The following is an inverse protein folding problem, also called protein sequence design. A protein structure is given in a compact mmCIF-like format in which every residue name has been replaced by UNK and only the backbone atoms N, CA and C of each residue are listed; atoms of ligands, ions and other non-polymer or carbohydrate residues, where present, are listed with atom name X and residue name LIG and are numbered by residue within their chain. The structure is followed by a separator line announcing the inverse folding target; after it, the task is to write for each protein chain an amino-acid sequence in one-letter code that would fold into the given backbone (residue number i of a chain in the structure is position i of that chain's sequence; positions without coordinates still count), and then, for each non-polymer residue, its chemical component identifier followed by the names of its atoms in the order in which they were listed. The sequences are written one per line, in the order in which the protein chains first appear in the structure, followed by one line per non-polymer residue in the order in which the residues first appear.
data_IF_992653075528
#
_entry.id   IF_992653075528
#
_cell.length_a   1.000
_cell.length_b   1.000
_cell.length_c   1.000
_cell.angle_alpha   90.00
_cell.angle_beta   90.00
_cell.angle_gamma   90.00
#
_symmetry.space_group_name_H-M   'P 1'
#
loop_
_entity.id
_entity.type
_entity.pdbx_description
1 polymer ?
#
# COMPACT_ATOMS: atom_id res chain seq x y z
N UNK A 1 -12.69 -21.14 -15.12
CA UNK A 1 -12.08 -20.52 -14.26
C UNK A 1 -13.06 -19.80 -13.65
N UNK A 2 -13.21 -19.60 -11.81
CA UNK A 2 -14.08 -19.40 -11.45
C UNK A 2 -14.46 -17.73 -11.77
N UNK A 3 -16.43 -17.29 -10.83
CA UNK A 3 -16.70 -16.66 -11.49
C UNK A 3 -15.61 -15.74 -10.54
N UNK A 4 -15.93 -14.06 -10.58
CA UNK A 4 -15.31 -13.11 -9.80
C UNK A 4 -16.22 -13.36 -8.56
N UNK A 5 -15.90 -13.37 -7.27
CA UNK A 5 -16.04 -13.09 -5.96
C UNK A 5 -17.30 -12.09 -6.11
N UNK A 6 -17.33 -11.31 -6.23
CA UNK A 6 -18.35 -9.86 -6.13
C UNK A 6 -19.56 -10.31 -7.39
N UNK A 7 -19.18 -11.08 -8.30
CA UNK A 7 -20.25 -11.19 -9.36
C UNK A 7 -20.57 -12.16 -8.77
N UNK A 8 -20.57 -13.35 -7.47
CA UNK A 8 -21.34 -14.46 -7.50
C UNK A 8 -22.99 -13.98 -6.65
N UNK A 9 -22.88 -12.72 -6.01
CA UNK A 9 -24.14 -12.74 -5.46
C UNK A 9 -24.95 -12.13 -6.08
N UNK A 10 -25.31 -11.57 -7.52
CA UNK A 10 -25.83 -10.95 -8.68
C UNK A 10 -26.02 -12.96 -10.03
N UNK A 11 -25.19 -13.63 -9.60
CA UNK A 11 -25.68 -15.17 -10.44
C UNK A 11 -26.75 -15.70 -10.16
N UNK A 12 -27.96 -15.37 -9.75
CA UNK A 12 -29.44 -15.65 -10.08
C UNK A 12 -29.99 -16.12 -11.18
N UNK A 13 -30.73 -16.92 -11.64
CA UNK A 13 -31.26 -16.85 -13.19
C UNK A 13 -30.27 -17.47 -14.19
N UNK A 14 -30.21 -16.58 -15.52
CA UNK A 14 -29.77 -17.08 -16.37
C UNK A 14 -29.08 -16.14 -17.08
N UNK A 15 -28.33 -16.20 -18.26
CA UNK A 15 -27.46 -14.98 -18.82
C UNK A 15 -27.08 -15.66 -20.13
N UNK A 16 -26.82 -15.01 -20.57
CA UNK A 16 -25.74 -15.14 -22.14
C UNK A 16 -24.72 -14.59 -21.71
N UNK A 17 -23.57 -15.55 -21.89
CA UNK A 17 -22.17 -15.46 -21.80
C UNK A 17 -21.77 -16.04 -22.60
N UNK A 18 -20.23 -15.10 -22.66
CA UNK A 18 -18.98 -15.28 -23.85
C UNK A 18 -17.83 -15.26 -22.96
N UNK A 19 -16.89 -16.18 -23.41
CA UNK A 19 -15.57 -16.60 -22.99
C UNK A 19 -14.98 -15.79 -23.77
N UNK A 20 -14.14 -14.80 -23.42
CA UNK A 20 -12.84 -14.46 -24.58
C UNK A 20 -11.60 -14.66 -24.15
N UNK A 21 -10.36 -15.43 -25.09
CA UNK A 21 -8.96 -14.86 -24.01
C UNK A 21 -8.24 -14.74 -25.81
N UNK A 22 -7.29 -13.72 -25.48
CA UNK A 22 -6.74 -13.40 -26.74
C UNK A 22 -7.45 -13.12 -27.74
N UNK A 23 -8.62 -12.42 -27.87
CA UNK A 23 -9.67 -12.09 -29.25
C UNK A 23 -10.21 -13.68 -29.67
N UNK A 24 -9.96 -14.71 -28.79
CA UNK A 24 -10.51 -16.13 -29.32
C UNK A 24 -11.60 -16.25 -28.21
N UNK A 25 -12.90 -16.30 -29.53
CA UNK A 25 -14.13 -16.91 -27.88
C UNK A 25 -14.01 -18.35 -27.70
N UNK A 26 -13.92 -18.52 -26.57
CA UNK A 26 -13.81 -19.89 -26.14
C UNK A 26 -15.55 -20.57 -25.69
N UNK A 27 -16.48 -19.76 -25.39
CA UNK A 27 -17.31 -20.25 -25.24
C UNK A 27 -18.66 -19.21 -25.51
N UNK A 28 -19.60 -19.39 -25.99
CA UNK A 28 -20.89 -18.08 -26.31
C UNK A 28 -21.99 -19.62 -26.15
N UNK A 29 -22.92 -18.93 -25.27
CA UNK A 29 -24.25 -19.55 -25.26
C UNK A 29 -24.88 -19.06 -23.37
N UNK A 30 -25.68 -19.83 -23.40
CA UNK A 30 -27.22 -19.16 -22.35
C UNK A 30 -26.19 -20.13 -20.82
N UNK A 31 -26.29 -19.55 -19.83
CA UNK A 31 -25.81 -20.30 -18.41
C UNK A 31 -26.86 -19.62 -17.70
N UNK A 32 -27.38 -20.63 -17.09
CA UNK A 32 -28.15 -20.61 -16.09
C UNK A 32 -27.25 -21.25 -14.76
N UNK A 33 -27.58 -20.53 -13.83
CA UNK A 33 -26.89 -20.27 -12.28
C UNK A 33 -27.85 -20.91 -11.32
N UNK A 34 -28.99 -20.40 -11.73
CA UNK A 34 -29.80 -21.24 -10.39
C UNK A 34 -31.31 -22.00 -11.64
N UNK A 35 -32.33 -22.58 -10.71
CA UNK A 35 -33.50 -22.98 -11.20
C UNK A 35 -34.56 -21.42 -11.71
N UNK A 36 -34.17 -20.13 -11.10
CA UNK A 36 -35.17 -18.92 -11.50
C UNK A 36 -35.04 -18.90 -12.90
N UNK A 37 -36.50 -18.48 -13.37
CA UNK A 37 -36.55 -18.15 -14.64
C UNK A 37 -36.23 -16.80 -15.21
N UNK A 38 -35.64 -15.58 -14.43
CA UNK A 38 -35.04 -14.51 -14.58
C UNK A 38 -33.80 -14.60 -15.22
N UNK A 39 -33.79 -13.25 -15.78
CA UNK A 39 -32.43 -13.11 -16.32
C UNK A 39 -31.83 -12.38 -15.38
N UNK A 40 -30.32 -12.85 -15.04
CA UNK A 40 -29.67 -11.82 -14.07
C UNK A 40 -29.89 -10.63 -14.25
N UNK A 41 -29.95 -9.77 -12.94
CA UNK A 41 -29.70 -8.56 -13.15
C UNK A 41 -29.05 -8.22 -12.06
N UNK A 42 -27.54 -7.26 -12.64
CA UNK A 42 -26.90 -6.46 -12.01
C UNK A 42 -26.97 -5.09 -11.72
N UNK A 43 -27.92 -4.75 -10.23
CA UNK A 43 -28.01 -3.80 -10.09
C UNK A 43 -27.54 -3.47 -8.75
N UNK A 44 -27.07 -2.37 -7.90
CA UNK A 44 -26.91 -2.05 -6.39
C UNK A 44 -28.61 -1.66 -6.18
N UNK A 45 -27.78 -1.55 -4.32
CA UNK A 45 -28.79 -1.36 -3.73
C UNK A 45 -29.72 0.60 -4.17
N UNK A 46 -29.46 0.64 -5.23
CA UNK A 46 -29.79 2.43 -5.28
C UNK A 46 -30.52 1.64 -6.43
N UNK A 47 -30.91 0.40 -7.09
CA UNK A 47 -31.00 0.21 -7.79
C UNK A 47 -30.42 0.30 -9.37
N UNK A 48 -28.90 0.98 -9.35
CA UNK A 48 -28.62 1.37 -10.40
C UNK A 48 -27.91 0.07 -11.08
N UNK A 49 -27.46 0.10 -12.39
CA UNK A 49 -26.52 -1.28 -12.84
C UNK A 49 -25.59 -1.08 -12.37
N UNK A 50 -24.85 -1.93 -12.88
CA UNK A 50 -23.40 -2.33 -11.83
C UNK A 50 -22.50 -3.25 -12.86
N UNK A 51 -21.23 -3.26 -13.20
CA UNK A 51 -20.11 -4.03 -13.74
C UNK A 51 -19.25 -4.66 -12.64
N UNK A 52 -18.84 -5.45 -12.74
CA UNK A 52 -17.09 -6.19 -12.25
C UNK A 52 -16.24 -5.22 -13.25
N UNK A 53 -15.65 -4.49 -12.67
CA UNK A 53 -14.24 -3.81 -13.26
C UNK A 53 -12.92 -4.91 -13.37
N UNK A 54 -12.26 -4.31 -14.11
CA UNK A 54 -10.90 -4.92 -13.98
C UNK A 54 -10.10 -5.25 -13.11
N UNK A 55 -10.29 -4.90 -11.96
CA UNK A 55 -9.96 -4.72 -10.40
C UNK A 55 -10.70 -5.83 -9.87
N UNK A 56 -11.56 -6.24 -10.25
CA UNK A 56 -12.76 -7.07 -9.69
C UNK A 56 -13.18 -6.16 -9.08
N UNK A 57 -13.87 -5.16 -8.54
CA UNK A 57 -14.61 -4.08 -8.04
C UNK A 57 -16.06 -3.99 -8.79
N UNK A 58 -16.97 -4.09 -8.10
CA UNK A 58 -18.59 -3.24 -8.37
C UNK A 58 -18.67 -1.88 -8.58
N UNK A 59 -18.58 -1.54 -10.03
CA UNK A 59 -18.37 -0.33 -10.44
C UNK A 59 -19.78 0.30 -11.11
N UNK A 60 -20.27 1.48 -11.23
CA UNK A 60 -21.34 2.07 -11.08
C UNK A 60 -20.98 3.30 -12.86
N UNK A 61 -20.95 1.97 -13.85
CA UNK A 61 -20.29 2.84 -15.01
C UNK A 61 -21.16 4.48 -15.75
N UNK A 62 -20.63 5.24 -16.34
CA UNK A 62 -20.76 6.49 -16.10
C UNK A 62 -22.04 6.41 -17.19
N UNK A 63 -21.93 5.29 -18.83
CA UNK A 63 -23.07 5.46 -19.60
C UNK A 63 -24.68 4.73 -18.83
N UNK A 64 -24.71 4.19 -17.88
CA UNK A 64 -25.97 3.81 -16.94
C UNK A 64 -26.19 4.94 -15.71
N UNK A 65 -25.74 6.28 -15.67
CA UNK A 65 -26.18 6.95 -15.20
C UNK A 65 -26.93 8.09 -15.58
N UNK A 66 -27.47 8.47 -15.13
CA UNK A 66 -28.09 9.95 -15.29
C UNK A 66 -27.62 11.11 -16.33
N UNK A 67 -28.70 11.78 -16.93
CA UNK A 67 -27.88 12.44 -18.06
C UNK A 67 -27.70 14.48 -16.97
N UNK A 68 -26.68 14.65 -16.93
CA UNK A 68 -25.92 16.02 -16.32
C UNK A 68 -24.19 15.34 -15.39
N UNK A 69 -24.57 14.02 -15.03
CA UNK A 69 -23.35 13.58 -14.43
C UNK A 69 -22.01 13.88 -14.77
N UNK A 70 -21.67 13.98 -16.06
CA UNK A 70 -20.16 14.07 -16.38
C UNK A 70 -19.94 15.87 -16.42
N UNK A 71 -21.06 16.41 -16.83
CA UNK A 71 -21.02 17.45 -16.87
C UNK A 71 -21.18 18.29 -14.88
N UNK A 72 -21.55 17.72 -14.43
CA UNK A 72 -21.24 18.04 -12.85
C UNK A 72 -20.19 17.54 -12.28
N UNK A 73 -19.43 16.67 -13.03
CA UNK A 73 -18.01 16.01 -12.86
C UNK A 73 -16.84 16.92 -13.15
N UNK A 74 -17.06 17.62 -14.41
CA UNK A 74 -16.12 18.20 -15.12
C UNK A 74 -16.52 19.94 -14.35
N UNK A 75 -17.21 20.02 -13.53
CA UNK A 75 -17.31 21.48 -13.24
C UNK A 75 -16.75 20.90 -11.93
N UNK A 76 -16.61 20.03 -11.47
CA UNK A 76 -16.27 20.05 -9.68
C UNK A 76 -14.83 19.45 -10.05
N UNK A 77 -14.29 19.25 -11.03
CA UNK A 77 -13.08 18.96 -11.79
C UNK A 77 -12.25 19.95 -11.69
N UNK A 78 -12.84 21.04 -12.23
CA UNK A 78 -12.34 22.65 -12.14
C UNK A 78 -12.63 23.49 -11.24
N UNK A 79 -13.42 23.24 -10.32
CA UNK A 79 -13.31 23.28 -8.68
C UNK A 79 -12.00 23.26 -8.04
N UNK A 80 -11.62 21.11 -8.24
CA UNK A 80 -10.64 21.17 -7.83
C UNK A 80 -9.65 21.71 -8.23
N UNK A 81 -9.39 21.78 -9.39
CA UNK A 81 -8.09 22.40 -10.26
C UNK A 81 -7.86 24.01 -9.22
N UNK A 82 -8.83 24.60 -9.71
CA UNK A 82 -8.68 26.08 -8.84
C UNK A 82 -8.32 26.40 -7.59
N UNK A 83 -9.23 24.95 -6.99
CA UNK A 83 -8.22 25.46 -5.48
C UNK A 83 -6.59 24.92 -5.32
N UNK A 84 -6.32 24.08 -6.22
CA UNK A 84 -5.20 23.24 -6.21
C UNK A 84 -4.09 24.38 -7.05
N UNK A 85 -4.52 25.07 -7.55
CA UNK A 85 -3.73 26.08 -8.47
C UNK A 85 -3.47 27.53 -7.51
N UNK A 86 -4.83 27.99 -7.09
CA UNK A 86 -4.90 29.52 -6.21
C UNK A 86 -4.65 29.53 -5.04
N UNK A 87 -4.99 28.38 -4.22
CA UNK A 87 -4.56 28.31 -3.04
C UNK A 87 -3.24 27.16 -2.67
N UNK A 88 -2.75 26.11 -3.28
CA UNK A 88 -2.10 25.31 -2.93
C UNK A 88 -0.89 25.57 -3.78
N UNK A 89 -0.74 26.41 -4.88
CA UNK A 89 0.20 26.67 -5.67
C UNK A 89 0.76 25.50 -6.64
N UNK A 90 -0.17 24.57 -6.64
CA UNK A 90 0.52 22.84 -7.75
C UNK A 90 -0.22 23.37 -8.81
N UNK A 91 0.88 22.72 -9.85
CA UNK A 91 -0.42 22.60 -11.05
C UNK A 91 -0.97 21.21 -11.51
N UNK A 92 -2.27 21.23 -12.01
CA UNK A 92 -3.18 20.09 -11.65
C UNK A 92 -3.56 20.03 -12.88
N UNK A 93 -4.03 18.73 -13.55
CA UNK A 93 -4.77 18.46 -15.06
C UNK A 93 -5.78 17.17 -14.71
N UNK A 94 -6.15 16.97 -15.70
CA UNK A 94 -7.01 15.63 -16.43
C UNK A 94 -6.18 14.28 -16.48
N UNK A 95 -6.30 13.16 -15.80
CA UNK A 95 -5.06 12.17 -15.97
C UNK A 95 -5.92 10.70 -16.49
N UNK A 96 -5.23 9.94 -16.79
CA UNK A 96 -5.64 8.38 -16.94
C UNK A 96 -7.05 8.42 -17.75
N UNK A 97 -7.71 7.51 -17.38
CA UNK A 97 -9.00 7.21 -17.85
C UNK A 97 -9.66 8.08 -18.61
N UNK A 98 -9.77 9.50 -17.82
CA UNK A 98 -10.23 11.13 -18.03
C UNK A 98 -9.27 11.78 -19.11
N UNK A 99 -8.18 11.61 -19.46
CA UNK A 99 -7.42 12.11 -20.36
C UNK A 99 -7.50 11.31 -21.63
N UNK A 100 -7.54 9.71 -21.73
CA UNK A 100 -8.03 9.13 -22.38
C UNK A 100 -9.19 9.40 -23.28
N UNK A 101 -10.06 9.00 -22.67
CA UNK A 101 -11.45 9.96 -22.79
C UNK A 101 -11.32 11.10 -24.14
N UNK A 102 -10.75 12.36 -22.91
CA UNK A 102 -10.71 13.46 -23.77
C UNK A 102 -10.23 13.67 -25.00
N UNK A 103 -8.58 12.77 -25.31
CA UNK A 103 -8.25 12.63 -26.49
C UNK A 103 -8.54 11.89 -27.46
N UNK A 104 -9.58 11.29 -27.14
CA UNK A 104 -10.27 10.83 -28.03
C UNK A 104 -11.74 10.98 -28.80
N UNK A 105 -12.26 11.57 -27.72
CA UNK A 105 -13.18 11.94 -28.43
C UNK A 105 -13.72 13.51 -27.44
N UNK A 106 -12.98 14.17 -26.44
CA UNK A 106 -13.97 15.18 -25.69
C UNK A 106 -14.83 14.92 -24.83
N UNK A 107 -14.63 13.34 -24.54
CA UNK A 107 -16.21 12.74 -23.38
C UNK A 107 -15.21 11.76 -22.92
N UNK A 108 -15.60 11.45 -21.09
CA UNK A 108 -15.61 10.08 -20.49
C UNK A 108 -15.74 9.20 -21.49
N UNK A 109 -14.96 7.93 -21.15
CA UNK A 109 -15.34 6.79 -21.25
C UNK A 109 -16.76 6.33 -20.34
N UNK A 110 -17.68 5.70 -21.22
CA UNK A 110 -18.75 5.18 -20.88
C UNK A 110 -18.70 4.16 -19.70
N UNK A 111 -17.84 3.46 -20.20
CA UNK A 111 -17.56 2.20 -19.09
C UNK A 111 -16.67 2.41 -17.49
N UNK A 112 -16.20 4.11 -17.59
CA UNK A 112 -15.44 4.25 -16.45
C UNK A 112 -16.92 4.70 -15.61
N UNK A 113 -16.23 5.07 -14.69
CA UNK A 113 -16.66 5.32 -12.95
C UNK A 113 -16.49 6.30 -12.19
N UNK A 114 -15.49 6.85 -12.54
CA UNK A 114 -14.13 8.07 -11.77
C UNK A 114 -14.01 9.19 -12.67
N UNK A 115 -13.24 10.23 -12.25
CA UNK A 115 -12.80 10.89 -12.87
C UNK A 115 -11.42 11.01 -12.02
N UNK A 116 -10.01 11.05 -13.20
CA UNK A 116 -8.90 10.83 -12.50
C UNK A 116 -7.87 12.81 -12.41
N UNK A 117 -7.63 13.40 -11.75
CA UNK A 117 -6.88 14.45 -11.98
C UNK A 117 -5.57 14.05 -11.55
N UNK A 118 -4.44 14.21 -12.07
CA UNK A 118 -2.83 14.39 -11.39
C UNK A 118 -2.80 15.88 -11.00
N UNK A 119 -1.89 15.70 -10.01
CA UNK A 119 -1.21 17.35 -9.71
C UNK A 119 0.37 17.19 -9.38
N UNK A 120 1.21 18.24 -9.99
CA UNK A 120 2.98 18.07 -10.09
C UNK A 120 3.15 18.26 -8.52
N UNK A 121 3.98 17.30 -7.77
CA UNK A 121 4.92 18.10 -6.71
C UNK A 121 6.03 17.89 -7.59
N UNK A 122 6.59 19.15 -6.97
CA UNK A 122 8.05 19.47 -6.83
C UNK A 122 9.05 19.72 -5.93
N UNK A 123 8.31 18.54 -4.92
CA UNK A 123 9.51 18.21 -3.39
C UNK A 123 10.01 17.15 -3.72
N UNK A 124 11.10 17.18 -3.10
CA UNK A 124 12.60 15.96 -2.90
C UNK A 124 12.19 15.08 -2.41
N UNK A 125 11.43 14.45 -1.76
CA UNK A 125 11.08 13.74 -0.82
C UNK A 125 10.06 13.31 -0.48
N UNK A 126 9.53 11.62 -0.15
CA UNK A 126 7.74 10.93 -0.10
C UNK A 126 7.29 11.92 0.94
N UNK A 127 7.92 11.87 2.04
CA UNK A 127 7.45 12.37 3.19
C UNK A 127 7.05 14.20 3.00
N UNK A 128 8.19 15.20 1.97
CA UNK A 128 7.71 16.38 1.88
C UNK A 128 6.11 16.21 0.96
N UNK A 129 6.07 15.03 -0.13
CA UNK A 129 5.52 14.71 -0.82
C UNK A 129 3.74 14.56 -0.45
N UNK A 130 4.02 13.41 1.14
CA UNK A 130 2.73 12.92 1.81
C UNK A 130 2.02 14.43 2.46
N UNK A 131 3.16 15.35 2.89
CA UNK A 131 2.46 16.53 3.74
C UNK A 131 1.79 17.77 2.68
N UNK A 132 2.80 17.73 2.03
CA UNK A 132 1.94 18.64 0.16
C UNK A 132 0.53 17.96 0.50
N UNK A 133 0.13 16.62 0.48
CA UNK A 133 -1.19 15.87 0.34
C UNK A 133 -1.91 16.54 1.25
N UNK A 134 -1.19 16.31 2.32
CA UNK A 134 -2.10 16.58 3.35
C UNK A 134 -2.43 18.14 3.31
N UNK A 135 -1.22 18.92 3.01
CA UNK A 135 -1.74 20.25 3.05
C UNK A 135 -3.33 20.72 2.07
N UNK A 136 -3.27 19.96 0.93
CA UNK A 136 -3.96 20.06 -0.26
C UNK A 136 -5.15 19.50 0.25
N UNK A 137 -5.67 18.39 0.87
CA UNK A 137 -6.69 17.76 1.50
C UNK A 137 -7.14 18.66 2.72
N UNK A 138 -6.48 19.64 3.39
CA UNK A 138 -6.99 20.66 4.15
C UNK A 138 -7.98 21.74 3.30
N UNK A 139 -7.16 22.13 1.93
CA UNK A 139 -7.05 23.29 1.22
C UNK A 139 -9.26 22.89 0.60
N UNK A 140 -9.20 21.72 0.70
CA UNK A 140 -10.06 21.30 -0.53
C UNK A 140 -11.45 20.76 0.70
N UNK A 141 -10.88 20.75 2.10
CA UNK A 141 -11.91 20.71 2.95
C UNK A 141 -12.25 21.73 3.23
N UNK A 142 -11.46 22.74 3.62
CA UNK A 142 -11.86 24.42 3.18
C UNK A 142 -12.67 24.79 2.63
N UNK A 143 -12.12 24.36 1.45
CA UNK A 143 -13.43 24.96 0.09
C UNK A 143 -15.00 24.03 -0.05
N UNK A 144 -14.92 23.39 1.19
CA UNK A 144 -16.35 22.19 1.39
C UNK A 144 -16.50 21.37 0.86
N UNK A 145 -15.45 20.78 0.22
CA UNK A 145 -15.23 19.59 -0.35
C UNK A 145 -15.24 18.08 0.74
N UNK A 146 -15.91 17.32 0.54
CA UNK A 146 -15.74 15.94 0.97
C UNK A 146 -14.69 15.09 0.42
N UNK A 147 -13.83 14.70 1.46
CA UNK A 147 -13.07 13.73 0.48
C UNK A 147 -12.74 12.43 1.48
N UNK A 148 -11.83 11.60 1.05
CA UNK A 148 -11.29 10.39 1.64
C UNK A 148 -9.62 10.23 1.25
N UNK A 149 -9.08 9.96 2.01
CA UNK A 149 -7.00 10.07 1.53
C UNK A 149 -7.32 8.68 1.91
N UNK A 150 -6.32 8.02 0.33
CA UNK A 150 -6.63 6.53 0.26
C UNK A 150 -5.13 6.19 0.72
N UNK A 151 -4.27 7.06 -0.32
CA UNK A 151 -3.04 6.72 -0.10
C UNK A 151 -2.21 8.10 0.36
N UNK A 152 -0.79 7.84 0.80
CA UNK A 152 0.37 8.98 1.60
C UNK A 152 0.06 9.77 -0.26
N UNK A 153 0.30 9.13 -1.69
CA UNK A 153 0.14 9.71 -2.86
C UNK A 153 -1.35 9.92 -3.46
N UNK A 154 -2.45 9.69 -3.00
CA UNK A 154 -3.77 9.98 -3.93
C UNK A 154 -4.75 9.93 -2.52
N UNK A 155 -6.00 11.51 -2.82
CA UNK A 155 -7.02 11.41 -1.66
C UNK A 155 -8.60 10.98 -3.41
N UNK A 156 -9.83 10.92 -3.02
CA UNK A 156 -10.58 10.67 -3.72
C UNK A 156 -11.72 11.57 -3.13
N UNK A 157 -12.18 13.03 -3.87
CA UNK A 157 -13.27 13.70 -3.49
C UNK A 157 -14.50 13.55 -3.66
N UNK A 158 -15.27 13.09 -3.13
CA UNK A 158 -16.59 12.65 -3.29
C UNK A 158 -17.68 13.76 -3.65
N UNK A 159 -18.28 13.71 -4.55
CA UNK A 159 -19.51 14.72 -5.13
C UNK A 159 -20.69 13.67 -5.22
N UNK A 160 -21.43 14.51 -4.07
CA UNK A 160 -22.76 14.27 -3.95
C UNK A 160 -23.42 13.91 -5.77
N UNK A 161 -24.25 13.52 -5.92
CA UNK A 161 -24.90 13.32 -7.29
C UNK A 161 -26.17 12.82 -7.09
N UNK A 162 -27.29 13.51 -8.11
CA UNK A 162 -28.79 13.19 -8.31
C UNK A 162 -29.81 11.88 -7.71
N UNK A 163 -28.69 11.06 -8.40
CA UNK A 163 -29.17 9.81 -8.02
C UNK A 163 -28.88 9.04 -6.69
N UNK A 164 -28.30 9.87 -6.00
CA UNK A 164 -27.82 9.43 -4.22
C UNK A 164 -26.55 8.62 -4.38
N UNK A 165 -26.31 8.06 -5.31
CA UNK A 165 -25.24 7.00 -5.99
C UNK A 165 -23.61 7.59 -4.77
N UNK A 166 -23.65 9.23 -5.59
CA UNK A 166 -22.53 9.80 -5.25
C UNK A 166 -21.33 9.32 -6.41
N UNK A 167 -20.02 10.08 -6.69
CA UNK A 167 -19.65 9.89 -7.35
C UNK A 167 -17.94 10.52 -6.85
N UNK A 168 -16.57 9.55 -7.49
CA UNK A 168 -15.52 9.64 -7.08
C UNK A 168 -14.72 11.03 -8.00
N UNK A 169 -13.81 12.14 -7.73
CA UNK A 169 -12.94 12.88 -8.32
C UNK A 169 -11.42 11.85 -7.54
N UNK A 170 -10.59 11.13 -8.41
CA UNK A 170 -9.27 10.93 -8.02
C UNK A 170 -8.43 12.03 -8.07
N UNK A 171 -7.58 12.43 -6.97
CA UNK A 171 -6.38 13.65 -7.18
C UNK A 171 -5.79 12.67 -7.08
N UNK A 172 -4.37 12.72 -7.56
CA UNK A 172 -2.85 11.92 -7.48
C UNK A 172 -1.51 12.90 -7.14
N UNK A 173 -0.70 12.50 -6.83
CA UNK A 173 0.79 13.24 -7.04
C UNK A 173 1.43 12.50 -7.89
N UNK A 174 1.70 13.48 -8.62
CA UNK A 174 2.78 13.13 -9.85
C UNK A 174 4.06 13.75 -9.38
N UNK A 175 5.23 13.28 -9.85
CA UNK A 175 6.17 13.84 -9.56
C UNK A 175 7.54 13.04 -10.27
N UNK A 176 8.86 14.09 -11.03
CA UNK A 176 9.97 13.77 -11.42
C UNK A 176 11.07 12.93 -10.20
N UNK A 177 11.54 11.87 -10.64
CA UNK A 177 12.42 11.39 -9.89
C UNK A 177 13.49 10.92 -10.39
N UNK A 178 14.80 10.42 -10.37
CA UNK A 178 15.28 9.79 -10.92
C UNK A 178 15.70 9.95 -12.60
N UNK A 179 15.42 11.03 -12.83
CA UNK A 179 15.04 10.95 -14.53
C UNK A 179 13.51 10.63 -14.79
N UNK A 180 12.69 9.98 -14.45
CA UNK A 180 11.29 9.34 -14.50
C UNK A 180 10.30 10.23 -14.19
N UNK A 181 9.39 10.07 -15.29
CA UNK A 181 7.99 10.69 -14.31
C UNK A 181 7.52 9.31 -13.48
N UNK A 182 6.97 10.19 -12.58
CA UNK A 182 6.07 8.98 -11.69
C UNK A 182 4.40 9.32 -11.60
N UNK A 183 3.67 8.89 -12.29
CA UNK A 183 2.09 9.37 -12.07
C UNK A 183 1.34 8.17 -11.77
N UNK A 184 1.42 8.00 -10.40
CA UNK A 184 1.15 6.83 -9.52
C UNK A 184 1.97 5.51 -9.83
N UNK A 185 1.63 4.49 -9.15
CA UNK A 185 2.91 3.70 -8.84
C UNK A 185 2.80 2.76 -10.41
N UNK A 186 1.36 3.18 -11.35
CA UNK A 186 1.46 2.44 -12.76
C UNK A 186 2.04 3.25 -13.89
N UNK A 187 2.88 4.28 -13.73
CA UNK A 187 3.28 4.79 -14.25
C UNK A 187 4.71 5.33 -13.90
N UNK A 188 5.84 4.81 -14.77
CA UNK A 188 7.16 5.13 -14.38
C UNK A 188 7.91 5.19 -15.64
N UNK A 189 8.54 6.45 -16.43
CA UNK A 189 9.40 6.21 -17.74
C UNK A 189 10.27 7.92 -17.75
N UNK A 190 10.84 7.29 -18.41
CA UNK A 190 11.74 8.61 -18.61
C UNK A 190 10.90 9.49 -19.49
N UNK A 191 10.53 10.52 -19.09
CA UNK A 191 9.92 11.58 -19.71
C UNK A 191 10.33 12.89 -19.98
N UNK A 192 10.45 14.01 -21.15
CA UNK A 192 10.70 15.07 -20.90
C UNK A 192 10.17 15.74 -20.33
N UNK A 193 10.18 16.80 -19.63
CA UNK A 193 8.94 17.54 -18.91
C UNK A 193 8.70 18.74 -19.49
N UNK A 194 8.90 18.50 -20.89
CA UNK A 194 8.49 19.59 -21.87
C UNK A 194 6.99 18.47 -22.44
N UNK A 195 6.80 17.48 -22.49
CA UNK A 195 5.48 16.77 -22.54
C UNK A 195 4.59 17.03 -21.68
N UNK A 196 4.77 17.53 -20.57
CA UNK A 196 4.14 17.84 -19.53
C UNK A 196 3.40 19.09 -19.27
N UNK A 197 4.87 19.85 -19.35
CA UNK A 197 4.78 21.24 -18.82
C UNK A 197 4.85 21.99 -20.85
N UNK A 198 4.30 23.45 -20.77
CA UNK A 198 3.30 23.91 -19.87
C UNK A 198 2.25 22.86 -20.35
N UNK A 199 0.89 23.34 -19.08
CA UNK A 199 -0.22 22.47 -19.37
C UNK A 199 -1.13 23.11 -20.35
N UNK A 200 -1.77 22.12 -21.24
CA UNK A 200 -2.39 23.33 -21.96
C UNK A 200 -4.43 22.69 -22.00
N UNK A 201 -4.62 23.59 -22.39
CA UNK A 201 -6.46 23.44 -22.51
C UNK A 201 -6.85 22.42 -23.59
N UNK A 202 -7.31 21.39 -22.81
CA UNK A 202 -8.00 20.08 -23.48
C UNK A 202 -9.44 19.91 -23.27
N UNK A 203 -10.61 19.47 -24.01
CA UNK A 203 -11.86 19.74 -23.97
C UNK A 203 -12.26 18.46 -23.56
N UNK A 204 -13.26 18.13 -22.75
CA UNK A 204 -13.77 17.10 -21.38
C UNK A 204 -14.77 17.47 -21.58
N UNK A 205 -16.45 16.81 -21.66
CA UNK A 205 -17.70 16.95 -21.48
C UNK A 205 -18.01 18.59 -22.06
N UNK A 206 -17.40 19.31 -22.73
CA UNK A 206 -17.68 20.55 -22.88
C UNK A 206 -17.13 21.78 -22.15
N UNK A 207 -16.28 21.39 -21.07
CA UNK A 207 -15.43 22.16 -20.18
C UNK A 207 -13.87 22.04 -21.17
N UNK A 208 -13.05 23.28 -21.20
CA UNK A 208 -11.98 23.24 -21.35
C UNK A 208 -10.91 23.48 -19.84
N UNK A 209 -10.33 21.93 -20.06
CA UNK A 209 -9.78 21.15 -18.75
C UNK A 209 -7.93 21.47 -18.99
N UNK A 210 -7.22 21.58 -18.28
CA UNK A 210 -5.87 21.65 -18.12
C UNK A 210 -5.73 20.44 -18.74
N UNK A 211 -4.70 19.35 -19.48
CA UNK A 211 -4.20 18.38 -19.89
C UNK A 211 -2.68 18.76 -20.04
N UNK A 212 -1.74 18.04 -20.58
CA UNK A 212 -0.67 17.52 -20.72
C UNK A 212 -0.10 18.65 -21.96
N UNK A 213 1.17 18.98 -22.14
CA UNK A 213 1.87 19.52 -23.66
C UNK A 213 1.52 18.82 -24.40
N UNK A 214 1.63 17.56 -24.34
CA UNK A 214 1.68 16.58 -25.35
C UNK A 214 1.10 15.42 -24.27
N UNK A 215 -0.72 15.44 -24.62
CA UNK A 215 -1.25 14.26 -24.54
C UNK A 215 -1.09 12.97 -25.01
N UNK A 216 -0.86 12.62 -26.61
CA UNK A 216 -0.07 11.68 -27.20
C UNK A 216 1.01 10.92 -26.10
N UNK A 217 1.70 11.85 -26.31
CA UNK A 217 3.45 11.40 -25.45
C UNK A 217 2.59 10.49 -24.27
N UNK A 218 1.88 11.51 -23.29
CA UNK A 218 1.25 10.45 -22.17
C UNK A 218 0.50 9.57 -22.16
N UNK A 219 -0.39 9.94 -23.06
CA UNK A 219 -1.09 8.16 -23.42
C UNK A 219 -0.43 7.15 -24.24
N UNK A 220 0.33 7.31 -25.01
CA UNK A 220 1.45 6.05 -25.67
C UNK A 220 1.96 5.66 -24.19
N UNK A 221 2.85 6.29 -23.53
CA UNK A 221 3.58 5.87 -21.94
C UNK A 221 2.57 4.81 -21.03
N UNK A 222 1.32 5.41 -20.57
CA UNK A 222 0.69 4.72 -19.77
C UNK A 222 -0.04 3.73 -20.51
N UNK A 223 -0.62 3.71 -21.65
CA UNK A 223 -1.37 2.82 -22.38
C UNK A 223 -1.18 2.12 -23.83
N UNK A 224 0.18 2.46 -24.27
CA UNK A 224 0.70 1.49 -25.13
C UNK A 224 0.81 2.47 -25.99
N UNK A 225 1.82 2.44 -27.86
CA UNK A 225 0.95 2.89 -28.77
C UNK A 225 -0.08 2.78 -29.82
N UNK A 226 -0.86 1.52 -29.11
CA UNK A 226 -2.56 1.73 -29.44
C UNK A 226 -3.26 2.35 -28.99
N UNK A 227 -3.42 3.16 -27.94
CA UNK A 227 -4.36 3.73 -27.00
C UNK A 227 -5.08 4.25 -28.02
N UNK A 228 -5.26 4.86 -29.07
CA UNK A 228 -6.41 5.29 -29.47
C UNK A 228 -7.43 3.96 -29.76
N UNK A 229 -6.86 3.23 -30.14
CA UNK A 229 -8.17 1.90 -29.88
C UNK A 229 -8.74 1.48 -28.48
N UNK A 230 -10.13 1.43 -28.39
CA UNK A 230 -10.75 0.93 -27.43
C UNK A 230 -10.00 -0.42 -27.11
N UNK A 231 -9.68 -0.70 -25.82
CA UNK A 231 -9.34 -2.14 -25.40
C UNK A 231 -9.89 -2.60 -23.87
N UNK A 232 -10.98 -2.74 -23.89
CA UNK A 232 -11.74 -3.18 -22.60
C UNK A 232 -10.82 -3.97 -21.31
N UNK A 233 -10.11 -5.05 -22.05
CA UNK A 233 -9.13 -5.80 -21.30
C UNK A 233 -8.11 -5.12 -20.75
N UNK A 234 -7.73 -3.81 -21.15
CA UNK A 234 -6.80 -3.45 -20.41
C UNK A 234 -6.28 -2.78 -18.85
N UNK A 235 -5.03 -3.39 -18.53
CA UNK A 235 -4.84 -3.27 -17.46
C UNK A 235 -3.64 -2.37 -16.82
N UNK A 236 -2.85 -1.61 -16.13
CA UNK A 236 -1.70 -1.03 -15.79
C UNK A 236 -1.51 -2.61 -15.20
N UNK A 237 0.14 -2.92 -15.49
CA UNK A 237 0.92 -4.33 -14.95
C UNK A 237 2.01 -3.31 -14.54
N UNK A 238 2.38 -2.76 -13.58
CA UNK A 238 3.57 -1.77 -13.11
C UNK A 238 4.00 -3.38 -13.04
N UNK A 239 5.68 -3.30 -12.70
CA UNK A 239 6.45 -4.15 -12.58
C UNK A 239 6.74 -4.37 -10.86
N UNK A 240 6.96 -5.30 -10.29
CA UNK A 240 7.03 -5.21 -8.61
C UNK A 240 7.81 -4.51 -8.27
N UNK A 241 8.83 -4.18 -8.59
CA UNK A 241 9.98 -3.10 -8.30
C UNK A 241 9.21 -2.03 -7.92
N UNK A 242 8.66 -1.36 -8.78
CA UNK A 242 7.83 -0.07 -9.01
C UNK A 242 6.35 0.03 -7.82
N UNK A 243 5.78 -1.07 -7.83
CA UNK A 243 4.98 -1.61 -6.42
C UNK A 243 5.46 -1.27 -5.46
N UNK A 244 6.34 -2.35 -5.32
CA UNK A 244 7.17 -2.07 -4.12
C UNK A 244 7.96 -0.87 -3.44
N UNK A 245 8.36 -0.17 -4.31
CA UNK A 245 8.68 1.61 -3.77
C UNK A 245 8.24 2.18 -3.47
N UNK A 246 6.92 2.42 -4.86
CA UNK A 246 5.61 2.94 -4.45
C UNK A 246 4.99 3.05 -3.13
N UNK A 247 5.08 1.44 -3.15
CA UNK A 247 4.08 1.74 -1.81
C UNK A 247 4.91 1.78 -0.57
N UNK A 248 6.58 1.58 -0.37
CA UNK A 248 7.47 2.49 0.48
C UNK A 248 7.72 3.34 0.60
N UNK A 249 7.30 4.06 -0.42
CA UNK A 249 7.29 5.49 0.05
C UNK A 249 6.23 6.54 0.45
N UNK A 250 4.93 5.60 -0.09
CA UNK A 250 3.62 6.72 0.15
C UNK A 250 2.78 5.73 1.10
N UNK A 251 2.86 4.65 1.84
CA UNK A 251 2.80 4.15 2.96
C UNK A 251 1.51 3.36 2.86
N UNK A 252 1.08 1.96 1.88
CA UNK A 252 0.23 1.22 2.02
C UNK A 252 0.40 0.48 1.11
N UNK A 253 1.06 -1.11 1.25
CA UNK A 253 1.52 -2.07 1.11
C UNK A 253 -0.09 -3.05 0.62
N UNK A 254 -0.81 -1.74 -0.15
CA UNK A 254 -2.53 -3.12 -0.07
C UNK A 254 -2.44 -4.21 0.13
N UNK A 255 -1.87 -4.58 -1.38
CA UNK A 255 -1.82 -6.26 -1.55
C UNK A 255 -0.97 -7.36 0.00
N UNK A 256 0.06 -6.51 0.15
CA UNK A 256 0.74 -7.27 1.25
C UNK A 256 0.33 -7.76 2.75
N UNK A 257 -0.54 -6.07 3.17
CA UNK A 257 -0.96 -6.22 4.12
C UNK A 257 -2.08 -7.00 4.05
N UNK A 258 -2.97 -7.27 2.64
CA UNK A 258 -4.43 -7.83 2.51
C UNK A 258 -3.80 -9.41 2.82
N UNK A 259 -2.65 -9.96 2.38
CA UNK A 259 -2.02 -11.54 2.84
C UNK A 259 -2.05 -11.72 4.04
N UNK A 260 -1.33 -10.51 4.40
CA UNK A 260 -0.51 -10.54 6.19
C UNK A 260 -1.53 -11.04 6.32
N UNK A 261 -3.01 -10.06 6.76
CA UNK A 261 -3.98 -9.95 7.48
C UNK A 261 -4.68 -11.33 7.14
N UNK A 262 -4.84 -12.28 5.95
CA UNK A 262 -5.91 -13.49 5.85
C UNK A 262 -4.26 -14.18 6.28
N UNK A 263 -2.69 -14.56 6.53
CA UNK A 263 -2.28 -15.18 7.28
C UNK A 263 -2.48 -14.96 8.80
N UNK A 264 -2.32 -13.64 9.18
CA UNK A 264 -2.25 -13.80 10.68
C UNK A 264 -3.75 -13.68 11.49
N UNK A 265 -4.67 -13.87 10.31
CA UNK A 265 -6.42 -14.00 10.66
C UNK A 265 -6.26 -15.72 10.90
N UNK A 266 -5.87 -16.27 10.18
CA UNK A 266 -5.59 -17.86 10.04
C UNK A 266 -5.06 -18.47 11.14
N UNK A 267 -3.95 -18.05 11.41
CA UNK A 267 -2.78 -18.17 12.64
C UNK A 267 -3.60 -17.70 13.91
N UNK A 268 -4.35 -16.89 13.86
CA UNK A 268 -4.81 -16.49 15.17
C UNK A 268 -5.49 -17.57 15.69
N UNK A 269 -6.79 -18.00 15.17
CA UNK A 269 -8.03 -19.10 14.73
C UNK A 269 -7.21 -19.90 14.98
N UNK A 270 -6.02 -20.61 15.07
CA UNK A 270 -5.65 -21.77 15.18
C UNK A 270 -5.00 -21.77 16.88
N UNK A 271 -5.03 -20.67 17.88
CA UNK A 271 -4.52 -20.52 18.66
C UNK A 271 -2.98 -20.59 18.79
N UNK A 272 -2.55 -19.17 18.58
CA UNK A 272 -1.11 -19.16 18.29
C UNK A 272 -0.32 -19.13 20.32
N UNK A 273 1.06 -19.90 20.09
CA UNK A 273 1.24 -20.18 21.34
C UNK A 273 2.96 -18.92 21.02
N UNK A 274 3.25 -19.05 21.87
CA UNK A 274 5.22 -18.08 22.01
C UNK A 274 5.80 -19.19 21.34
N UNK A 275 6.80 -18.31 20.94
CA UNK A 275 7.86 -18.91 20.27
C UNK A 275 9.18 -19.46 21.39
N UNK A 276 9.55 -20.28 21.08
CA UNK A 276 11.10 -20.42 21.39
C UNK A 276 12.22 -19.92 21.56
N UNK A 277 11.97 -18.65 20.94
CA UNK A 277 12.83 -17.57 20.58
C UNK A 277 12.64 -16.28 21.95
N UNK A 278 10.90 -16.02 22.35
CA UNK A 278 10.42 -15.65 23.48
C UNK A 278 10.54 -16.11 24.46
N UNK A 279 10.89 -16.95 24.50
CA UNK A 279 11.16 -17.81 25.91
C UNK A 279 13.10 -17.56 26.16
N UNK A 280 13.58 -18.14 25.38
CA UNK A 280 15.29 -17.57 25.14
C UNK A 280 15.15 -16.41 25.52
N UNK A 281 14.43 -14.90 25.20
CA UNK A 281 14.69 -13.43 25.51
C UNK A 281 14.24 -13.04 26.73
N UNK A 282 13.35 -13.86 27.40
CA UNK A 282 12.50 -13.38 28.68
C UNK A 282 13.90 -13.19 29.64
N UNK A 283 14.60 -14.50 29.98
CA UNK A 283 15.49 -14.31 31.18
C UNK A 283 16.70 -13.26 30.68
N UNK A 284 16.94 -12.98 29.74
CA UNK A 284 17.33 -11.78 29.24
C UNK A 284 17.51 -10.31 29.82
N UNK A 285 15.93 -10.22 30.30
CA UNK A 285 15.65 -8.96 29.66
C UNK A 285 15.94 -8.51 30.95
N UNK A 286 16.18 -6.64 31.05
CA UNK A 286 16.76 -5.82 32.38
C UNK A 286 14.94 -5.99 33.28
N UNK A 287 15.26 -6.12 34.40
CA UNK A 287 14.33 -5.62 35.54
C UNK A 287 13.39 -4.47 35.14
N UNK A 288 12.11 -4.25 35.29
CA UNK A 288 11.19 -2.96 34.47
C UNK A 288 11.66 -2.45 33.52
N UNK A 289 11.73 -3.25 32.41
CA UNK A 289 12.10 -3.66 31.14
C UNK A 289 10.43 -3.44 30.42
N UNK A 290 10.55 -2.97 29.46
CA UNK A 290 9.16 -2.79 28.50
C UNK A 290 9.48 -3.48 27.19
N UNK A 291 8.70 -4.30 26.60
CA UNK A 291 9.85 -4.79 25.59
C UNK A 291 8.34 -4.20 24.06
N UNK A 292 9.00 -4.24 23.09
CA UNK A 292 8.63 -3.71 21.60
C UNK A 292 8.83 -4.66 20.72
N UNK A 293 7.99 -5.06 20.97
CA UNK A 293 7.51 -6.53 19.70
C UNK A 293 7.14 -6.26 18.49
N UNK A 294 8.34 -5.65 17.48
CA UNK A 294 7.86 -5.09 16.11
C UNK A 294 7.80 -6.41 15.20
N UNK A 295 6.77 -6.35 14.32
CA UNK A 295 6.34 -7.42 13.26
C UNK A 295 5.40 -8.62 14.12
N UNK A 296 4.91 -8.57 15.12
CA UNK A 296 4.14 -8.87 16.53
C UNK A 296 2.87 -10.25 16.09
N UNK A 297 2.62 -9.75 14.69
CA UNK A 297 1.98 -10.40 13.59
C UNK A 297 0.51 -11.23 14.87
N UNK A 298 0.52 -11.92 15.46
CA UNK A 298 -0.61 -12.47 16.16
C UNK A 298 -0.53 -12.22 17.57
N UNK A 299 0.55 -11.47 17.71
CA UNK A 299 0.61 -10.68 18.95
C UNK A 299 0.61 -12.31 20.17
N UNK A 300 1.58 -13.39 19.67
CA UNK A 300 1.40 -14.35 20.53
C UNK A 300 2.55 -14.39 21.93
N UNK A 301 4.16 -13.82 21.15
CA UNK A 301 5.10 -13.51 21.66
C UNK A 301 4.92 -12.67 22.42
N UNK A 302 4.41 -10.84 22.22
CA UNK A 302 4.31 -9.87 23.05
C UNK A 302 3.26 -10.53 24.56
N UNK A 303 2.32 -11.05 24.07
CA UNK A 303 1.66 -11.67 25.34
C UNK A 303 2.26 -12.65 25.74
N UNK A 304 2.74 -13.00 25.25
CA UNK A 304 3.80 -13.98 26.47
C UNK A 304 4.72 -13.03 27.29
N UNK A 305 4.87 -12.23 27.30
CA UNK A 305 6.20 -11.24 27.80
C UNK A 305 4.96 -10.62 29.02
N UNK A 306 3.64 -10.32 28.75
CA UNK A 306 2.65 -9.82 29.32
C UNK A 306 2.50 -10.69 30.00
N UNK A 307 2.48 -11.94 30.40
CA UNK A 307 1.61 -12.60 31.23
C UNK A 307 3.13 -13.22 31.96
N UNK A 308 4.23 -13.14 31.65
CA UNK A 308 5.62 -12.85 32.35
C UNK A 308 5.88 -12.08 33.32
N UNK A 309 4.87 -10.83 33.54
CA UNK A 309 5.27 -9.43 34.24
C UNK A 309 5.86 -8.31 33.63
N UNK A 310 6.24 -9.14 31.93
CA UNK A 310 7.25 -7.55 31.56
C UNK A 310 6.36 -7.41 30.33
N UNK A 311 5.83 -5.92 30.69
CA UNK A 311 5.08 -4.86 29.47
C UNK A 311 5.26 -5.08 28.38
N UNK A 312 4.46 -5.39 27.37
CA UNK A 312 4.57 -5.57 25.79
C UNK A 312 3.80 -4.71 25.06
N UNK A 313 4.41 -4.18 24.34
CA UNK A 313 4.10 -3.73 22.79
C UNK A 313 4.19 -4.13 21.97
N UNK A 314 3.16 -4.51 21.17
CA UNK A 314 2.91 -5.10 20.32
C UNK A 314 2.85 -4.33 18.82
N UNK A 315 3.44 -4.24 17.97
CA UNK A 315 3.47 -3.31 16.39
C UNK A 315 3.56 -4.06 15.20
N UNK A 316 2.26 -3.78 14.63
CA UNK A 316 2.38 -4.09 13.53
C UNK A 316 1.20 -3.67 12.64
N UNK A 317 1.20 -3.76 11.28
CA UNK A 317 0.37 -3.09 10.46
C UNK A 317 -0.34 -3.97 9.65
N UNK A 318 -0.80 -5.42 10.50
CA UNK A 318 -1.65 -6.39 9.87
C UNK A 318 -2.07 -7.03 11.40
N UNK A 319 -2.06 -6.64 11.68
CA UNK A 319 -2.50 -6.99 13.17
C UNK A 319 -4.20 -7.71 13.01
N UNK A 320 -4.65 -9.00 13.67
CA UNK A 320 -5.77 -10.07 13.39
C UNK A 320 -6.90 -8.87 14.19
N UNK A 321 -8.19 -8.89 13.90
CA UNK A 321 -9.26 -8.50 14.35
C UNK A 321 -9.28 -8.54 15.72
N UNK A 322 -9.93 -7.02 17.02
CA UNK A 322 -9.76 -7.54 18.30
C UNK A 322 -9.99 -8.33 18.99
N UNK A 323 -11.33 -9.10 18.79
CA UNK A 323 -12.13 -10.25 19.01
C UNK A 323 -11.18 -11.68 18.88
N UNK A 324 -10.04 -11.86 17.58
CA UNK A 324 -8.60 -12.69 17.98
C UNK A 324 -7.98 -12.33 18.56
N UNK A 325 -7.10 -11.10 19.26
CA UNK A 325 -6.61 -10.53 20.09
C UNK A 325 -5.75 -11.38 21.64
N UNK A 326 -4.74 -11.89 21.78
CA UNK A 326 -4.70 -12.08 23.60
C UNK A 326 -5.40 -10.66 23.97
N UNK A 327 -6.15 -11.08 25.29
CA UNK A 327 -6.67 -10.12 25.88
C UNK A 327 -5.84 -10.54 27.27
N UNK A 328 -4.52 -9.63 27.54
CA UNK A 328 -3.67 -9.74 28.67
C UNK A 328 -3.36 -8.39 29.20
N UNK A 329 -3.43 -8.53 30.43
CA UNK A 329 -2.86 -7.19 31.33
C UNK A 329 -1.55 -7.09 30.94
N UNK A 330 -0.94 -5.61 30.88
CA UNK A 330 0.31 -5.08 30.14
C UNK A 330 0.26 -5.72 28.92
N UNK A 331 -0.76 -5.87 28.07
CA UNK A 331 -0.20 -5.62 26.43
C UNK A 331 -0.55 -4.84 25.82
N UNK A 332 -0.28 -3.94 25.09
CA UNK A 332 -0.39 -2.71 24.42
C UNK A 332 -0.67 -3.06 22.90
N UNK A 333 -1.48 -3.21 22.20
CA UNK A 333 -1.72 -3.08 20.30
C UNK A 333 -1.56 -1.77 20.06
N UNK A 334 -0.76 -1.95 19.07
CA UNK A 334 -0.72 -0.36 17.95
C UNK A 334 -0.46 -1.03 16.88
N UNK A 335 -0.96 -0.72 15.74
CA UNK A 335 -1.23 -0.01 14.25
C UNK A 335 0.39 0.42 14.04
N UNK A 336 1.41 0.19 13.00
CA UNK A 336 2.45 0.69 12.32
C UNK A 336 2.99 -0.13 11.18
N UNK A 337 2.98 1.14 10.37
CA UNK A 337 3.11 0.33 8.62
C UNK A 337 5.06 0.74 8.73
N UNK A 338 5.70 -0.05 8.72
CA UNK A 338 7.13 0.29 8.94
C UNK A 338 7.43 1.04 7.02
N UNK A 339 6.39 1.31 6.11
CA UNK A 339 6.33 1.74 4.80
C UNK A 339 6.15 2.74 4.80
N UNK A 340 5.35 3.15 5.91
CA UNK A 340 4.83 4.80 6.10
C UNK A 340 5.99 5.44 7.15
N UNK A 341 6.77 6.76 6.51
CA UNK A 341 7.77 7.27 7.27
C UNK A 341 6.87 8.24 8.60
N UNK A 342 6.00 8.74 8.26
CA UNK A 342 4.97 9.69 8.95
C UNK A 342 4.84 8.28 10.27
N UNK A 343 4.32 7.43 10.04
CA UNK A 343 3.52 6.53 10.78
C UNK A 343 4.69 6.21 11.64
N UNK A 344 5.60 5.40 11.22
CA UNK A 344 6.98 4.99 12.00
C UNK A 344 7.60 6.71 12.82
N UNK A 345 7.91 7.57 12.43
CA UNK A 345 8.28 8.68 12.88
C UNK A 345 7.44 8.84 14.18
N UNK A 346 5.84 9.01 13.93
CA UNK A 346 5.03 9.39 14.86
C UNK A 346 4.92 8.28 15.70
N UNK A 347 5.34 7.00 15.72
CA UNK A 347 5.27 5.73 16.74
C UNK A 347 6.40 5.87 16.96
N UNK A 348 7.64 6.11 16.69
CA UNK A 348 8.80 5.94 17.40
C UNK A 348 8.90 7.33 18.13
N UNK A 349 8.46 8.70 17.81
CA UNK A 349 8.73 9.21 19.00
C UNK A 349 7.41 8.78 20.60
N UNK A 350 6.66 8.62 19.66
CA UNK A 350 5.47 8.11 21.07
C UNK A 350 6.43 7.15 22.17
N UNK A 351 6.62 6.11 21.48
CA UNK A 351 7.83 5.26 22.28
C UNK A 351 8.65 5.55 23.08
N UNK A 352 9.36 6.82 22.52
CA UNK A 352 10.46 7.26 23.10
C UNK A 352 9.98 7.93 24.00
N UNK A 353 9.05 8.29 24.21
CA UNK A 353 8.34 9.24 25.51
C UNK A 353 8.35 7.97 26.66
N UNK A 354 8.32 6.78 26.75
CA UNK A 354 8.59 6.05 27.98
C UNK A 354 9.91 6.19 28.25
N UNK A 355 9.80 6.84 30.10
CA UNK A 355 10.77 7.22 30.78
C UNK A 355 11.64 5.30 31.33
N UNK A 356 11.00 4.19 31.04
CA UNK A 356 12.16 3.05 31.70
C UNK A 356 12.72 2.85 30.72
N UNK A 357 12.99 1.42 30.73
CA UNK A 357 13.89 0.77 30.13
C UNK A 357 13.05 0.40 28.81
N UNK A 358 13.79 -0.03 27.76
CA UNK A 358 13.02 -0.51 26.78
C UNK A 358 13.67 -1.79 25.89
N UNK A 359 13.47 -2.67 25.25
CA UNK A 359 14.10 -3.38 24.51
C UNK A 359 12.78 -3.93 23.19
N UNK A 360 13.58 -3.57 21.86
CA UNK A 360 13.14 -4.04 21.18
C UNK A 360 13.07 -5.91 20.87
N UNK A 361 12.11 -6.92 20.55
CA UNK A 361 12.32 -7.90 20.12
C UNK A 361 11.36 -8.04 18.31
N UNK A 362 12.55 -9.00 17.68
CA UNK A 362 11.34 -9.02 16.34
C UNK A 362 11.69 -10.16 15.54
N UNK A 363 10.76 -11.11 15.33
CA UNK A 363 10.84 -12.09 15.05
C UNK A 363 10.38 -12.38 13.69
N UNK A 364 11.26 -13.43 12.75
CA UNK A 364 10.30 -13.42 11.18
C UNK A 364 10.44 -11.80 10.85
N UNK A 365 10.41 -10.74 11.16
CA UNK A 365 10.22 -9.48 10.63
C UNK A 365 11.32 -9.29 9.67
N UNK A 366 12.37 -9.17 9.42
CA UNK A 366 13.44 -8.77 8.82
C UNK A 366 13.69 -8.89 7.01
N UNK A 367 13.16 -10.69 7.24
CA UNK A 367 13.03 -11.43 5.69
C UNK A 367 11.75 -10.99 5.09
N UNK A 368 10.59 -10.19 6.11
CA UNK A 368 9.01 -9.94 5.75
C UNK A 368 9.47 -8.36 5.04
N UNK A 369 10.36 -7.82 5.52
CA UNK A 369 10.28 -6.53 4.57
C UNK A 369 11.35 -6.49 3.45
N UNK A 370 11.06 -5.54 2.52
CA UNK A 370 11.61 -4.65 1.40
C UNK A 370 12.64 -3.85 1.98
N UNK A 371 13.81 -3.84 1.49
CA UNK A 371 14.92 -3.07 2.35
C UNK A 371 14.75 -1.76 2.17
N UNK A 372 13.37 -1.04 2.07
CA UNK A 372 13.13 0.29 2.43
C UNK A 372 12.30 0.34 3.58
N UNK A 373 11.58 -0.96 3.61
CA UNK A 373 10.93 -0.88 5.33
C UNK A 373 11.69 -1.50 6.32
N UNK A 374 12.79 -1.82 6.33
CA UNK A 374 14.29 -2.65 6.83
C UNK A 374 14.79 -1.18 7.42
N UNK A 375 15.28 -0.10 6.48
CA UNK A 375 15.56 1.02 7.02
C UNK A 375 14.78 2.00 8.01
N UNK A 376 13.34 2.13 7.39
CA UNK A 376 12.64 2.28 7.78
C UNK A 376 12.02 1.96 9.50
N UNK A 377 12.73 0.42 10.23
CA UNK A 377 12.68 -0.39 10.92
C UNK A 377 13.91 0.36 11.66
N UNK A 378 14.97 0.41 11.67
CA UNK A 378 15.88 0.45 11.81
C UNK A 378 15.83 2.14 12.27
N UNK A 379 15.20 3.19 11.76
CA UNK A 379 14.74 4.74 12.04
C UNK A 379 14.02 4.39 13.61
N UNK A 380 12.76 3.46 13.40
CA UNK A 380 12.56 3.17 14.46
C UNK A 380 12.71 3.09 15.83
N UNK A 381 13.82 2.05 15.39
CA UNK A 381 14.48 1.40 16.03
C UNK A 381 15.52 2.47 17.04
N UNK A 382 15.81 3.23 16.02
CA UNK A 382 17.11 4.30 17.06
C UNK A 382 16.50 5.53 17.67
N UNK A 383 15.21 6.10 17.32
CA UNK A 383 14.61 6.91 18.08
C UNK A 383 13.80 6.61 19.42
N UNK A 384 13.48 5.44 18.90
CA UNK A 384 12.54 4.07 20.30
C UNK A 384 13.54 4.11 21.45
N UNK A 385 14.75 3.92 21.09
CA UNK A 385 15.93 3.65 21.77
C UNK A 385 16.57 4.44 22.06
N UNK A 386 16.56 5.85 21.76
CA UNK A 386 17.55 6.71 22.02
C UNK A 386 18.04 6.47 23.54
N UNK A 387 17.43 6.47 24.60
CA UNK A 387 17.80 5.96 25.99
C UNK A 387 18.98 5.06 25.81
N UNK A 388 18.97 4.39 25.37
CA UNK A 388 19.66 3.12 25.31
C UNK A 388 18.30 1.90 25.48
N UNK A 389 19.27 0.62 25.05
CA UNK A 389 18.32 -0.47 25.02
C UNK A 389 19.37 -1.77 24.08
N UNK A 390 18.09 -2.66 24.25
CA UNK A 390 18.61 -3.76 23.39
C UNK A 390 17.68 -4.18 22.66
N UNK A 391 18.20 -5.07 21.14
CA UNK A 391 17.21 -5.57 20.01
C UNK A 391 17.28 -6.86 20.52
N UNK A 392 16.87 -7.73 20.00
CA UNK A 392 16.45 -9.39 20.18
C UNK A 392 16.42 -9.65 19.45
N UNK A 393 16.97 -10.30 18.03
CA UNK A 393 16.30 -10.44 16.48
C UNK A 393 16.51 -11.66 16.64
N UNK A 394 15.76 -12.76 15.90
CA UNK A 394 15.55 -14.17 14.99
C UNK A 394 14.87 -13.61 13.67
N UNK A 395 15.60 -14.18 12.64
CA UNK A 395 15.24 -14.05 11.07
C UNK A 395 15.72 -15.24 10.48
N UNK A 396 15.10 -15.17 9.13
CA UNK A 396 15.69 -16.13 8.17
C UNK A 396 16.34 -16.09 7.48
N UNK A 397 17.63 -16.76 6.91
CA UNK A 397 18.34 -16.51 5.65
C UNK A 397 18.17 -17.44 4.49
N UNK A 398 17.50 -17.02 3.55
CA UNK A 398 17.27 -18.01 2.03
C UNK A 398 18.50 -18.16 0.71
N UNK A 399 18.53 -19.28 1.00
CA UNK A 399 19.07 -19.25 -0.57
C UNK A 399 18.03 -18.57 -1.56
N UNK A 400 18.75 -17.69 -3.13
CA UNK A 400 17.71 -17.35 -4.44
C UNK A 400 16.92 -18.02 -4.63
N UNK A 401 16.99 -19.39 -4.87
CA UNK A 401 16.18 -20.60 -5.80
C UNK A 401 14.87 -20.60 -3.97
N UNK A 402 15.11 -20.85 -3.07
CA UNK A 402 14.15 -21.28 -2.29
C UNK A 402 13.21 -20.05 -1.97
N UNK A 403 13.50 -19.14 -2.11
CA UNK A 403 12.97 -17.66 -1.76
C UNK A 403 12.07 -17.72 -3.07
N UNK A 404 12.54 -17.58 -3.99
CA UNK A 404 11.83 -18.00 -5.30
C UNK A 404 10.62 -18.43 -5.51
N UNK A 405 11.07 -19.70 -5.14
CA UNK A 405 9.98 -20.56 -5.01
C UNK A 405 9.03 -20.56 -3.66
N UNK A 406 9.28 -19.83 -2.89
CA UNK A 406 8.63 -19.08 -1.80
C UNK A 406 7.42 -17.58 -1.98
N UNK A 407 8.49 -17.30 -2.75
CA UNK A 407 7.61 -15.76 -3.19
C UNK A 407 6.53 -16.14 -4.47
N UNK A 408 6.48 -17.27 -5.07
CA UNK A 408 5.74 -17.82 -5.76
C UNK A 408 4.49 -18.09 -5.17
N UNK A 409 4.70 -19.13 -4.13
CA UNK A 409 3.33 -19.42 -3.58
C UNK A 409 3.25 -18.76 -2.28
N UNK A 410 4.03 -17.45 -1.93
CA UNK A 410 3.41 -16.90 -1.00
C UNK A 410 2.94 -15.19 -1.35
N UNK A 411 3.40 -14.91 -3.05
CA UNK A 411 2.53 -13.54 -3.04
C UNK A 411 3.67 -12.38 -3.09
N UNK A 412 5.23 -12.86 -2.69
CA UNK A 412 6.55 -11.98 -3.23
C UNK A 412 6.43 -11.19 -1.58
N UNK A 413 5.89 -11.92 -0.55
CA UNK A 413 6.17 -11.28 1.08
C UNK A 413 7.42 -11.52 1.70
N UNK A 414 8.85 -12.09 0.93
CA UNK A 414 10.08 -12.18 1.19
C UNK A 414 11.06 -11.55 0.54
N UNK A 415 12.04 -11.26 1.52
CA UNK A 415 13.44 -10.53 0.56
C UNK A 415 14.65 -11.13 1.49
N UNK A 416 15.63 -11.29 0.35
CA UNK A 416 16.85 -12.02 1.17
C UNK A 416 17.14 -10.76 2.20
N UNK A 417 17.66 -11.08 3.35
CA UNK A 417 18.41 -10.64 4.55
C UNK A 417 19.16 -11.83 4.95
N UNK A 418 20.55 -10.68 5.87
CA UNK A 418 21.31 -11.91 6.72
C UNK A 418 22.14 -10.70 7.72
N UNK A 419 22.80 -11.88 8.27
CA UNK A 419 23.35 -11.03 9.32
C UNK A 419 24.07 -10.27 9.25
N UNK A 420 25.17 -10.03 7.96
CA UNK A 420 26.25 -9.04 7.68
C UNK A 420 25.42 -7.62 7.11
N UNK A 421 24.24 -7.62 6.67
CA UNK A 421 23.52 -6.28 6.44
C UNK A 421 22.94 -6.31 7.86
N UNK A 422 22.66 -6.94 8.56
CA UNK A 422 22.26 -6.55 9.87
C UNK A 422 22.79 -5.85 11.25
N UNK A 423 23.98 -6.42 10.15
CA UNK A 423 25.46 -6.05 11.49
C UNK A 423 25.84 -4.47 10.88
N UNK A 424 25.94 -4.27 9.37
CA UNK A 424 26.07 -2.62 9.24
C UNK A 424 24.95 -1.91 9.11
N UNK A 425 23.64 -2.29 9.32
CA UNK A 425 22.30 -1.32 9.39
C UNK A 425 22.21 -0.80 11.18
N UNK A 426 23.19 -1.74 12.27
CA UNK A 426 22.96 -1.40 13.11
C UNK A 426 24.18 -0.96 13.45
N UNK A 427 25.39 -1.05 13.23
CA UNK A 427 26.32 0.09 13.29
C UNK A 427 25.97 1.40 12.53
N UNK A 428 25.69 1.42 11.96
CA UNK A 428 25.07 2.80 11.19
C UNK A 428 24.02 3.87 12.34
N UNK A 429 23.48 2.97 12.84
CA UNK A 429 22.14 3.57 13.96
C UNK A 429 23.32 3.95 15.32
N UNK A 430 24.63 3.28 15.31
CA UNK A 430 25.55 3.12 16.62
C UNK A 430 25.44 2.31 17.61
N UNK A 431 24.78 1.68 17.49
CA UNK A 431 24.80 0.05 17.68
C UNK A 431 25.51 -0.82 17.77
N UNK A 432 25.83 -2.04 19.24
CA UNK A 432 27.01 -2.56 19.03
C UNK A 432 26.24 -3.94 18.69
N UNK A 433 26.71 -5.48 18.45
CA UNK A 433 26.52 -6.68 18.45
C UNK A 433 26.64 -7.56 19.81
N UNK A 434 26.27 -7.54 20.26
CA UNK A 434 26.76 -8.56 21.76
C UNK A 434 27.02 -10.14 21.79
N UNK A 435 26.16 -10.44 21.20
CA UNK A 435 25.39 -11.60 20.52
C UNK A 435 25.33 -12.21 19.18
N UNK A 436 25.68 -13.24 18.48
CA UNK A 436 25.29 -14.00 17.58
C UNK A 436 25.02 -14.90 17.38
N UNK A 437 24.00 -16.11 16.82
CA UNK A 437 23.95 -17.45 16.46
C UNK A 437 23.49 -17.49 15.19
N UNK A 438 23.45 -18.84 15.13
CA UNK A 438 22.98 -19.07 13.53
C UNK A 438 24.06 -18.74 12.14
N UNK A 439 24.63 -17.31 12.55
CA UNK A 439 25.29 -16.75 11.59
C UNK A 439 25.98 -17.78 10.21
N UNK A 440 27.02 -18.78 10.68
CA UNK A 440 27.81 -19.43 9.54
C UNK A 440 26.27 -20.40 8.65
N UNK A 441 25.69 -20.47 9.26
CA UNK A 441 24.61 -21.69 8.44
C UNK A 441 23.58 -20.53 7.61
N UNK A 442 23.38 -19.41 8.17
CA UNK A 442 22.65 -18.13 7.38
C UNK A 442 23.08 -17.51 5.97
N UNK A 443 25.27 -17.39 6.33
CA UNK A 443 25.65 -17.01 5.62
C UNK A 443 25.50 -18.22 4.10
N UNK A 444 25.90 -19.25 4.11
CA UNK A 444 25.90 -20.35 3.85
C UNK A 444 24.63 -20.64 2.99
N UNK A 445 23.52 -20.88 3.93
CA UNK A 445 22.44 -20.68 3.15
C UNK A 445 22.18 -19.04 2.04
N UNK A 446 22.34 -18.24 1.97
CA UNK A 446 22.51 -17.11 1.26
C UNK A 446 23.74 -17.34 0.39
N UNK A 447 24.85 -17.93 0.26
CA UNK A 447 25.67 -18.16 -0.91
C UNK A 447 24.95 -19.19 -1.39
N UNK A 448 24.09 -20.17 -1.53
CA UNK A 448 23.77 -21.44 -2.13
C UNK A 448 23.51 -21.13 -3.02
N UNK A 449 23.63 -21.81 -4.69
CA UNK A 449 22.92 -21.73 -5.61
C UNK A 449 22.16 -22.38 -5.63
N UNK A 450 21.91 -23.61 -5.05
CA UNK A 450 20.66 -24.35 -5.20
C UNK A 450 19.81 -23.97 -4.31
N UNK A 451 18.28 -24.74 -3.77
CA UNK A 451 17.27 -24.53 -3.31
C UNK A 451 17.88 -25.67 -2.06
N UNK A 452 17.88 -24.79 -1.31
CA UNK A 452 17.98 -25.21 0.38
C UNK A 452 17.34 -24.62 1.34
N UNK A 453 17.00 -25.52 2.61
CA UNK A 453 16.37 -25.00 3.44
C UNK A 453 16.88 -23.90 4.37
N UNK A 454 15.92 -23.04 4.49
CA UNK A 454 16.22 -21.72 5.22
C UNK A 454 16.86 -21.99 6.60
N UNK A 455 18.44 -21.23 6.94
CA UNK A 455 18.93 -21.37 7.73
C UNK A 455 18.24 -19.80 9.21
N UNK A 456 17.68 -20.60 10.62
CA UNK A 456 17.78 -19.43 11.39
C UNK A 456 18.74 -18.65 11.72
N UNK A 457 18.51 -17.66 12.17
CA UNK A 457 19.96 -17.04 12.51
C UNK A 457 19.04 -15.72 13.62
N UNK A 458 20.47 -15.28 14.93
CA UNK A 458 19.63 -14.34 15.55
C UNK A 458 20.89 -13.83 15.79
N UNK A 459 20.28 -12.29 16.60
CA UNK A 459 20.89 -11.40 17.19
C UNK A 459 20.83 -10.72 18.68
N UNK A 460 21.93 -10.58 19.43
CA UNK A 460 21.37 -9.46 20.03
C UNK A 460 23.01 -8.34 20.06
N UNK A 461 21.96 -6.93 20.14
CA UNK A 461 22.48 -5.81 19.77
C UNK A 461 22.29 -5.19 20.79
N UNK A 462 22.93 -4.13 21.10
CA UNK A 462 22.97 -2.88 22.11
C UNK A 462 23.29 -1.92 21.98
N UNK A 463 22.09 -0.50 22.15
CA UNK A 463 21.90 0.58 21.80
C UNK A 463 22.84 1.37 22.62
N UNK A 464 23.54 1.83 22.57
CA UNK A 464 24.09 3.16 23.68
C UNK A 464 22.60 4.32 23.74
N UNK A 465 22.96 5.02 25.02
CA UNK A 465 22.05 6.00 25.16
C UNK A 465 22.73 7.09 24.27
N UNK A 466 21.94 7.57 23.47
CA UNK A 466 22.39 9.13 22.30
C UNK A 466 22.53 9.99 23.87
N UNK A 467 23.60 10.72 23.84
CA UNK A 467 23.99 11.45 24.85
C UNK A 467 23.42 12.46 24.84
N UNK A 468 22.43 12.73 25.42
CA UNK A 468 21.89 14.54 25.39
C UNK A 468 23.21 15.42 26.13
N UNK A 469 22.95 16.34 24.39
CA UNK A 469 23.65 17.82 25.05
C UNK A 469 23.18 17.85 26.03
N UNK A 470 24.18 18.34 27.05
CA UNK A 470 23.69 19.36 28.22
C UNK A 470 23.63 20.92 27.93
N UNK A 471 22.53 21.38 27.66
CA UNK A 471 22.13 22.60 27.81
C UNK A 471 21.68 23.07 28.75
#
# INVERSE_FOLDING_TARGET
MPWPKRLRAFLVGWSDVRVVAEERTLFTGRVAFTDDDAAVDMRDRHGLPVIVDKWGLLQRPFDTRGEGLLGLLADESQRIIDVLEDTCGVRSWISFGTLLGAARSGKAIGHDSDVDLCYLSEKSTPAEMQRELWDIARALRAAGMKLQIRAGCFLTVQVPTPDGAGAGIDVYTTFFFDGNLYETATVRTPVPREALLPLKPIEFEGRMLPGPADPAKILEISYGPNWKVPDPSFQHQPGPEIEQRFDGWFGKLWRQRREWNAFNRTAAKAGPVESGFARDVLPRLPEGVRVLDVGAGTGADAAYFARQGVPAVALDYALPRRRLWPDVEGLTRNEVNLYDVRDVLTRAVLLARHRGPQAVYARGLLESLAPDGREQFWQLVAIALRGGGEIHLESQAWSRPALAERTEALGGRFWPTGPAETRRAAEAIGAEVRAEDGVRAAEAALAATTSVPPATWRMTIHVPPRGGSSA
#
